data_IF_034536266363
#
_entry.id   IF_034536266363
#
_cell.length_a   1.000
_cell.length_b   1.000
_cell.length_c   1.000
_cell.angle_alpha   90.00
_cell.angle_beta   90.00
_cell.angle_gamma   90.00
#
_symmetry.space_group_name_H-M   'P 1'
#
loop_
_entity.id
_entity.type
_entity.pdbx_description
1 polymer ?
#
# COMPACT_ATOMS: atom_id res chain seq x y z
N UNK A 1 53.13 -19.26 -40.06
CA UNK A 1 52.74 -20.47 -38.97
C UNK A 1 51.54 -19.92 -38.23
N UNK A 2 50.51 -19.79 -38.76
CA UNK A 2 49.43 -19.19 -38.04
C UNK A 2 48.70 -20.27 -36.67
N UNK A 3 48.59 -18.99 -35.70
CA UNK A 3 46.83 -19.37 -35.10
C UNK A 3 47.05 -21.05 -33.98
N UNK A 4 46.60 -21.31 -32.77
CA UNK A 4 45.28 -20.56 -32.20
C UNK A 4 45.57 -20.28 -30.75
N UNK A 5 46.02 -19.94 -29.50
CA UNK A 5 45.71 -20.25 -28.27
C UNK A 5 44.16 -19.79 -28.15
N UNK A 6 43.13 -20.78 -27.56
CA UNK A 6 41.63 -21.01 -27.27
C UNK A 6 41.53 -20.58 -25.50
N UNK A 7 41.21 -19.86 -25.29
CA UNK A 7 40.80 -19.70 -23.73
C UNK A 7 39.77 -20.63 -23.40
N UNK A 8 39.49 -21.52 -22.80
CA UNK A 8 38.59 -21.50 -22.16
C UNK A 8 37.33 -20.87 -21.09
N UNK A 9 36.32 -21.46 -21.10
CA UNK A 9 35.67 -21.07 -19.93
C UNK A 9 36.03 -20.74 -18.87
N UNK A 10 36.49 -19.52 -18.02
CA UNK A 10 36.52 -19.00 -16.95
C UNK A 10 37.59 -17.70 -16.58
N UNK A 11 36.65 -16.85 -16.66
CA UNK A 11 37.16 -15.61 -16.10
C UNK A 11 36.52 -15.09 -14.78
N UNK A 12 37.19 -15.85 -13.45
CA UNK A 12 36.87 -15.11 -12.50
C UNK A 12 38.18 -13.57 -12.29
N UNK A 13 37.50 -12.84 -11.85
CA UNK A 13 37.92 -11.85 -11.18
C UNK A 13 38.33 -10.76 -12.16
N UNK A 14 37.38 -9.43 -11.73
CA UNK A 14 37.94 -8.08 -12.40
C UNK A 14 36.85 -7.39 -12.39
N UNK A 15 36.63 -6.71 -11.15
CA UNK A 15 35.57 -5.75 -10.79
C UNK A 15 34.69 -5.45 -9.92
N UNK A 16 35.24 -5.49 -8.50
CA UNK A 16 34.08 -4.00 -7.67
C UNK A 16 33.01 -4.16 -7.71
N UNK A 17 32.97 -5.29 -5.92
CA UNK A 17 31.68 -4.94 -5.26
C UNK A 17 31.34 -3.55 -5.10
N UNK A 18 30.40 -2.60 -5.69
CA UNK A 18 29.70 -1.39 -5.43
C UNK A 18 28.54 -1.14 -5.06
N UNK A 19 28.16 -1.48 -4.10
CA UNK A 19 26.85 -2.18 -3.99
C UNK A 19 25.73 -1.55 -4.82
N UNK A 20 25.08 -1.76 -4.89
CA UNK A 20 23.85 -1.39 -5.49
C UNK A 20 22.86 -1.03 -4.70
N UNK A 21 23.00 0.11 -4.05
CA UNK A 21 21.79 0.93 -3.51
C UNK A 21 20.84 1.29 -4.58
N UNK A 22 19.76 0.93 -4.40
CA UNK A 22 19.01 0.49 -5.07
C UNK A 22 18.29 1.91 -4.90
N UNK A 23 18.45 3.23 -5.49
CA UNK A 23 18.31 4.40 -5.24
C UNK A 23 16.48 3.89 -5.86
N UNK A 24 15.53 3.68 -4.65
CA UNK A 24 14.33 3.67 -4.93
C UNK A 24 14.20 5.30 -4.81
N UNK A 25 13.90 5.51 -5.98
CA UNK A 25 12.96 6.68 -6.53
C UNK A 25 11.83 7.08 -5.69
N UNK A 26 11.92 7.90 -4.55
CA UNK A 26 10.56 8.05 -3.83
C UNK A 26 10.06 8.57 -4.82
N UNK A 27 8.70 9.05 -5.50
CA UNK A 27 8.24 10.09 -6.10
C UNK A 27 8.14 10.82 -5.03
N UNK A 28 9.11 11.90 -5.20
CA UNK A 28 9.18 13.42 -4.41
C UNK A 28 8.04 14.28 -5.20
N UNK A 29 6.90 14.07 -5.33
CA UNK A 29 6.19 14.70 -5.89
C UNK A 29 5.19 15.48 -4.74
N UNK A 30 6.41 16.47 -4.11
CA UNK A 30 6.72 17.35 -2.59
C UNK A 30 6.77 18.82 -3.54
N UNK A 31 5.48 18.73 -4.92
CA UNK A 31 5.12 20.02 -5.18
C UNK A 31 3.56 20.56 -4.83
N UNK A 32 3.30 20.71 -3.56
CA UNK A 32 2.44 21.44 -2.99
C UNK A 32 2.92 22.35 -1.89
N UNK A 33 4.38 23.00 -2.11
CA UNK A 33 4.33 24.12 -0.33
C UNK A 33 3.60 25.33 -0.35
N UNK A 34 3.16 25.82 -1.36
CA UNK A 34 1.61 26.61 -1.46
C UNK A 34 -0.06 25.89 -0.69
N UNK A 35 0.45 24.99 -0.71
CA UNK A 35 -1.58 24.08 -0.45
C UNK A 35 -1.29 24.11 1.14
N UNK A 36 -0.30 23.67 1.83
CA UNK A 36 0.28 23.32 2.95
C UNK A 36 0.06 24.81 3.96
N UNK A 37 0.16 25.97 3.14
CA UNK A 37 1.26 26.94 4.20
C UNK A 37 -0.34 27.46 4.58
N UNK A 38 -0.76 27.28 5.70
CA UNK A 38 -1.84 27.47 6.46
C UNK A 38 -2.98 26.74 6.61
N UNK A 39 -2.92 25.66 5.67
CA UNK A 39 -3.58 24.35 6.24
C UNK A 39 -4.09 23.61 7.20
N UNK A 40 -5.36 24.00 7.84
CA UNK A 40 -6.15 23.47 8.80
C UNK A 40 -6.43 21.52 8.88
N UNK A 41 -7.02 21.25 8.66
CA UNK A 41 -7.30 19.53 8.65
C UNK A 41 -6.33 19.16 7.65
N UNK A 42 -5.26 18.06 8.12
CA UNK A 42 -4.58 17.26 7.39
C UNK A 42 -4.44 16.40 7.68
N UNK A 43 -4.62 15.57 6.32
CA UNK A 43 -4.43 13.73 6.22
C UNK A 43 -3.77 13.27 5.67
N UNK A 44 -2.59 12.23 6.25
CA UNK A 44 -1.66 11.68 5.87
C UNK A 44 -1.51 10.09 5.56
N UNK A 45 -1.34 9.30 4.99
CA UNK A 45 -0.94 8.20 5.01
C UNK A 45 0.38 7.60 5.00
N UNK A 46 1.23 6.76 5.28
CA UNK A 46 1.94 5.56 5.08
C UNK A 46 1.81 4.27 5.12
N UNK A 47 2.19 3.69 3.94
CA UNK A 47 2.31 2.53 3.92
C UNK A 47 3.49 2.21 3.41
N UNK A 48 3.89 0.81 3.32
CA UNK A 48 5.07 0.01 2.61
C UNK A 48 4.30 -1.35 1.94
N UNK A 49 4.44 -1.85 0.48
CA UNK A 49 4.20 -2.64 0.17
C UNK A 49 5.26 -3.68 -0.14
N UNK A 50 5.12 -4.94 0.84
CA UNK A 50 5.92 -6.24 1.15
C UNK A 50 6.03 -6.88 -0.80
N UNK A 51 5.49 -6.65 -1.27
CA UNK A 51 4.93 -7.24 -2.66
C UNK A 51 6.02 -6.72 -3.61
N UNK A 52 5.66 -5.61 -3.63
CA UNK A 52 6.59 -4.57 -4.85
C UNK A 52 8.00 -3.65 -4.46
N UNK A 53 8.07 -3.20 -2.71
CA UNK A 53 9.20 -3.19 -2.13
C UNK A 53 8.97 -1.52 -2.33
N UNK A 54 7.56 -1.00 -2.73
CA UNK A 54 7.47 0.71 -2.54
C UNK A 54 6.63 1.14 -1.70
N UNK A 55 7.61 2.41 -1.26
CA UNK A 55 6.84 2.83 0.14
C UNK A 55 6.32 3.89 -0.02
N UNK A 56 5.28 4.77 0.33
CA UNK A 56 4.76 5.91 -0.13
C UNK A 56 4.07 6.98 1.24
N UNK A 57 4.38 7.37 1.37
CA UNK A 57 4.23 8.66 2.45
C UNK A 57 3.90 10.03 1.96
N UNK A 58 2.58 10.20 1.89
CA UNK A 58 2.56 11.52 1.31
C UNK A 58 0.49 11.88 2.18
N UNK A 59 0.30 13.06 1.91
CA UNK A 59 -0.48 13.88 2.59
C UNK A 59 -1.70 14.38 1.54
N UNK A 60 -2.91 13.71 1.38
CA UNK A 60 -3.38 13.35 0.32
C UNK A 60 -4.87 14.10 0.68
N UNK A 61 -5.02 14.78 2.06
CA UNK A 61 -5.94 15.79 2.28
C UNK A 61 -5.23 17.27 2.59
N UNK A 62 -6.15 18.21 2.41
CA UNK A 62 -6.10 19.12 3.14
C UNK A 62 -7.05 20.32 3.06
N UNK A 63 -7.70 21.23 3.83
CA UNK A 63 -8.86 22.26 3.68
C UNK A 63 -9.65 21.82 3.37
N UNK A 64 -10.31 20.32 3.71
CA UNK A 64 -11.67 20.04 3.34
C UNK A 64 -11.28 19.66 2.05
N UNK A 65 -10.34 19.36 1.34
CA UNK A 65 -10.30 18.94 -0.18
C UNK A 65 -8.91 17.87 -0.09
N UNK A 66 -9.50 16.74 -1.15
CA UNK A 66 -8.73 15.59 -1.36
C UNK A 66 -7.59 16.02 -2.03
N UNK A 67 -6.53 15.96 -2.67
CA UNK A 67 -5.06 16.20 -2.84
C UNK A 67 -5.59 15.27 -4.07
N UNK A 68 -5.55 15.51 -5.66
CA UNK A 68 -5.61 14.83 -6.95
C UNK A 68 -4.50 13.93 -7.20
N UNK A 69 -3.24 14.44 -6.55
CA UNK A 69 -1.81 14.07 -7.15
C UNK A 69 -1.62 13.28 -6.01
N UNK A 70 -2.17 13.13 -4.99
CA UNK A 70 -1.84 12.29 -4.03
C UNK A 70 -2.44 11.21 -4.05
N UNK A 71 -4.01 11.24 -4.40
CA UNK A 71 -4.82 10.35 -4.64
C UNK A 71 -4.60 9.38 -5.85
N UNK A 72 -3.88 10.22 -7.09
CA UNK A 72 -3.43 9.50 -8.13
C UNK A 72 -2.49 8.51 -7.59
N UNK A 73 -1.63 9.32 -6.83
CA UNK A 73 -0.19 8.55 -6.37
C UNK A 73 -0.63 7.00 -5.55
N UNK A 74 -1.12 7.70 -4.48
CA UNK A 74 -1.90 5.86 -4.01
C UNK A 74 -2.74 5.35 -4.74
N UNK A 75 -3.23 5.64 -5.60
CA UNK A 75 -3.97 4.46 -6.73
C UNK A 75 -3.13 3.41 -6.96
N UNK A 76 -1.99 4.57 -7.37
CA UNK A 76 -0.86 3.43 -8.39
C UNK A 76 -0.11 2.49 -7.06
N UNK A 77 0.16 3.17 -5.93
CA UNK A 77 0.48 2.08 -5.08
C UNK A 77 0.00 1.09 -4.51
N UNK A 78 -1.67 1.13 -4.49
CA UNK A 78 -2.70 0.14 -4.38
C UNK A 78 -2.75 -0.76 -5.71
N UNK A 79 -2.25 -0.45 -6.55
CA UNK A 79 -2.46 -1.00 -8.05
C UNK A 79 -2.59 -2.79 -7.76
N UNK A 80 -2.98 -3.53 -8.48
CA UNK A 80 -2.94 -5.00 -8.80
C UNK A 80 -1.80 -5.25 -9.19
N UNK A 81 -0.59 -5.50 -8.96
CA UNK A 81 1.40 -5.41 -9.04
C UNK A 81 0.80 -6.48 -9.55
N UNK A 82 -0.09 -7.97 -9.71
CA UNK A 82 0.11 -8.79 -10.23
C UNK A 82 0.14 -8.99 -12.27
N UNK A 83 -1.03 -7.69 -11.90
CA UNK A 83 -0.96 -7.38 -13.49
C UNK A 83 -0.55 -6.29 -14.28
N UNK A 84 -0.21 -5.45 -12.73
CA UNK A 84 0.27 -4.05 -13.02
C UNK A 84 -0.86 -3.12 -13.49
N UNK A 85 -1.79 -3.51 -13.02
CA UNK A 85 -3.70 -2.65 -13.39
C UNK A 85 -3.89 -1.78 -12.25
N UNK A 86 -4.10 -0.61 -12.50
CA UNK A 86 -4.01 0.88 -11.96
C UNK A 86 -5.75 0.78 -12.26
N UNK A 87 -6.60 1.35 -10.59
CA UNK A 87 -7.81 2.11 -10.59
C UNK A 87 -7.96 2.94 -9.73
N UNK A 88 -8.35 4.16 -9.93
CA UNK A 88 -8.66 5.15 -9.30
C UNK A 88 -9.69 4.22 -7.37
N UNK A 89 -8.55 5.30 -6.42
CA UNK A 89 -9.44 4.37 -5.37
C UNK A 89 -9.97 5.52 -4.49
N UNK A 90 -11.00 4.87 -4.18
CA UNK A 90 -12.10 5.69 -3.47
C UNK A 90 -11.29 6.16 -2.09
N UNK A 91 -11.09 7.58 -2.07
CA UNK A 91 -10.76 8.43 -0.51
C UNK A 91 -11.63 8.19 0.43
N UNK A 92 -12.68 7.33 0.76
CA UNK A 92 -12.84 6.99 1.79
C UNK A 92 -12.39 6.06 2.75
N UNK A 93 -12.04 4.88 1.59
CA UNK A 93 -10.80 4.09 2.02
C UNK A 93 -9.68 4.52 2.63
N UNK A 94 -8.88 5.50 1.80
CA UNK A 94 -7.83 6.45 2.27
C UNK A 94 -8.09 6.98 3.84
N UNK A 95 -9.20 7.52 3.73
CA UNK A 95 -9.58 8.41 5.46
C UNK A 95 -9.80 7.16 6.36
N UNK A 96 -10.23 6.38 6.05
CA UNK A 96 -10.77 4.65 6.70
C UNK A 96 -9.07 4.32 7.48
N UNK A 97 -8.67 4.48 7.04
CA UNK A 97 -6.60 3.97 6.71
C UNK A 97 -6.49 4.65 7.51
N UNK A 98 -6.43 6.02 7.41
CA UNK A 98 -5.38 7.20 8.25
C UNK A 98 -6.37 7.03 9.82
N UNK A 99 -7.31 7.27 9.52
CA UNK A 99 -8.45 7.30 10.76
C UNK A 99 -7.53 6.19 11.86
N UNK A 100 -7.90 5.20 11.36
CA UNK A 100 -7.44 4.39 12.41
C UNK A 100 -6.04 3.82 12.43
N UNK A 101 -5.13 4.38 11.86
CA UNK A 101 -3.93 4.72 12.43
C UNK A 101 -3.64 5.64 12.79
N UNK A 102 -4.07 6.54 13.00
CA UNK A 102 -4.45 7.92 14.05
C UNK A 102 -4.50 7.37 15.56
N UNK A 103 -5.77 6.20 15.78
CA UNK A 103 -6.25 5.86 17.16
C UNK A 103 -5.10 5.31 17.77
N UNK A 104 -3.92 4.76 16.40
CA UNK A 104 -3.03 3.84 17.50
C UNK A 104 -1.86 4.36 17.57
N UNK A 105 -1.62 5.56 17.58
CA UNK A 105 -0.61 6.42 18.09
C UNK A 105 0.80 5.89 17.79
N UNK A 106 0.78 5.70 16.06
CA UNK A 106 2.15 4.96 15.89
C UNK A 106 2.50 6.20 14.79
N UNK A 107 4.07 6.09 14.55
CA UNK A 107 4.88 6.71 13.14
C UNK A 107 4.69 5.65 12.20
N UNK A 108 4.76 4.20 12.70
CA UNK A 108 4.84 3.27 11.64
C UNK A 108 4.09 3.09 10.59
N UNK A 109 4.51 2.60 9.71
CA UNK A 109 3.44 2.71 7.89
C UNK A 109 3.24 1.17 8.40
N UNK A 110 1.86 1.42 7.33
CA UNK A 110 1.28 0.13 7.51
C UNK A 110 2.16 -0.62 6.41
N UNK A 111 1.91 -2.13 6.66
CA UNK A 111 2.72 -3.06 5.37
C UNK A 111 1.70 -3.27 4.70
N UNK A 112 1.03 -3.03 4.06
CA UNK A 112 -0.01 -3.37 2.81
C UNK A 112 0.02 -4.43 1.96
N UNK A 113 -0.75 -5.17 2.20
CA UNK A 113 -0.48 -6.72 1.73
C UNK A 113 -1.74 -6.74 0.36
N UNK A 114 -2.70 -5.92 0.08
CA UNK A 114 -3.38 -5.97 -0.63
C UNK A 114 -4.19 -4.28 -0.67
N UNK A 115 -4.22 -3.93 -2.10
CA UNK A 115 -4.67 -2.92 -2.17
C UNK A 115 -5.54 -3.57 -3.61
N UNK A 116 -6.16 -2.62 -4.67
CA UNK A 116 -6.81 -3.37 -6.15
C UNK A 116 -6.61 -4.51 -6.64
N UNK A 117 -7.68 -5.08 -6.75
CA UNK A 117 -7.77 -6.62 -7.54
C UNK A 117 -8.15 -6.88 -8.55
N UNK A 118 -7.67 -6.95 -9.75
CA UNK A 118 -8.59 -7.67 -10.91
C UNK A 118 -8.93 -8.49 -10.87
N UNK A 119 -10.55 -9.12 -11.78
CA UNK A 119 -11.19 -10.24 -11.73
C UNK A 119 -10.29 -11.40 -11.69
N UNK A 120 -9.65 -11.22 -12.49
CA UNK A 120 -8.58 -12.56 -12.77
C UNK A 120 -7.84 -12.76 -11.50
N UNK A 121 -6.97 -11.53 -10.73
CA UNK A 121 -6.19 -12.05 -9.39
C UNK A 121 -7.40 -12.44 -8.59
N UNK A 122 -8.30 -11.46 -8.26
CA UNK A 122 -9.55 -11.99 -7.56
C UNK A 122 -10.14 -13.52 -7.50
N UNK A 123 -10.11 -13.95 -8.92
CA UNK A 123 -10.29 -15.32 -9.05
C UNK A 123 -9.27 -16.40 -8.67
N UNK A 124 -7.55 -15.98 -9.08
CA UNK A 124 -6.59 -16.58 -8.48
C UNK A 124 -6.77 -16.91 -6.82
N UNK A 125 -6.96 -15.88 -5.99
CA UNK A 125 -7.01 -15.99 -4.99
C UNK A 125 -7.97 -16.88 -3.65
N UNK A 126 -7.64 -17.74 -3.07
CA UNK A 126 -8.16 -19.07 -2.39
C UNK A 126 -9.14 -17.75 -1.42
N UNK A 127 -10.77 -18.41 -0.89
CA UNK A 127 -11.44 -17.65 -0.27
C UNK A 127 -11.52 -15.96 -0.44
N UNK A 128 -10.95 -15.59 -1.71
CA UNK A 128 -11.62 -14.30 -1.87
C UNK A 128 -13.56 -14.45 -2.41
N UNK A 129 -14.00 -12.81 -2.19
CA UNK A 129 -15.33 -12.86 -2.48
C UNK A 129 -15.32 -12.60 -3.91
N UNK A 130 -16.55 -13.30 -4.35
CA UNK A 130 -16.40 -13.00 -5.68
C UNK A 130 -17.02 -11.60 -6.29
N UNK A 131 -17.60 -10.67 -5.30
CA UNK A 131 -17.82 -9.25 -5.48
C UNK A 131 -17.17 -8.33 -4.20
N UNK A 132 -15.34 -8.76 -4.17
CA UNK A 132 -14.85 -8.29 -3.33
C UNK A 132 -14.78 -6.41 -3.39
N UNK A 133 -14.72 -5.49 -2.36
CA UNK A 133 -14.46 -4.26 -2.40
C UNK A 133 -12.82 -4.36 -3.00
N UNK A 134 -12.34 -4.94 -3.00
CA UNK A 134 -11.20 -5.11 -3.59
C UNK A 134 -10.71 -4.76 -5.02
N UNK A 135 -11.79 -5.28 -6.02
CA UNK A 135 -12.04 -4.94 -7.20
C UNK A 135 -12.97 -3.98 -7.62
N UNK A 136 -13.09 -3.16 -6.72
CA UNK A 136 -13.30 -1.55 -6.67
C UNK A 136 -12.65 -0.75 -6.26
N UNK A 137 -11.46 -0.79 -6.01
CA UNK A 137 -10.85 0.13 -5.43
C UNK A 137 -11.19 0.38 -4.08
N UNK A 138 -11.66 -0.05 -3.18
CA UNK A 138 -12.10 0.15 -1.82
C UNK A 138 -12.18 -0.42 -0.92
N UNK A 139 -11.26 -1.36 -0.86
CA UNK A 139 -10.93 -1.85 0.30
C UNK A 139 -8.96 -2.02 0.04
N UNK A 140 -8.43 -2.51 1.35
CA UNK A 140 -7.51 -2.62 1.60
C UNK A 140 -6.86 -3.89 2.92
N UNK A 141 -5.95 -4.51 2.53
CA UNK A 141 -5.45 -5.57 3.56
C UNK A 141 -4.16 -5.27 4.12
N UNK A 142 -4.64 -5.05 5.43
CA UNK A 142 -3.03 -3.96 6.17
C UNK A 142 -2.75 -4.72 7.48
N UNK A 143 -1.48 -4.73 7.88
CA UNK A 143 -1.35 -4.58 9.12
C UNK A 143 0.05 -3.95 9.90
N UNK A 144 0.44 -4.24 10.93
CA UNK A 144 1.55 -3.82 11.46
C UNK A 144 2.24 -4.05 12.53
N UNK A 145 3.55 -4.11 12.58
CA UNK A 145 4.70 -5.04 13.30
C UNK A 145 4.53 -4.54 15.08
N UNK A 146 4.22 -3.11 15.22
CA UNK A 146 4.17 -2.91 16.29
C UNK A 146 2.33 -3.18 17.19
N UNK A 147 1.49 -3.85 16.41
CA UNK A 147 0.31 -3.85 16.80
C UNK A 147 -0.11 -4.83 16.13
N UNK A 148 -1.36 -5.53 17.62
CA UNK A 148 -1.84 -6.84 16.80
C UNK A 148 -2.85 -6.57 15.75
N UNK A 149 -3.55 -8.05 15.40
CA UNK A 149 -4.61 -7.83 14.38
C UNK A 149 -5.82 -7.35 15.44
N UNK A 150 -6.16 -7.56 16.79
CA UNK A 150 -7.09 -7.43 17.84
C UNK A 150 -7.29 -5.72 17.63
N UNK A 151 -5.78 -5.10 18.11
CA UNK A 151 -5.60 -3.36 18.14
C UNK A 151 -6.18 -3.07 16.95
N UNK A 152 -5.94 -3.53 15.82
CA UNK A 152 -6.01 -2.87 14.82
C UNK A 152 -7.46 -3.10 14.28
N UNK A 153 -7.96 -4.46 14.62
CA UNK A 153 -9.37 -4.17 13.91
C UNK A 153 -10.64 -3.41 14.91
N UNK A 154 -9.89 -3.13 16.38
CA UNK A 154 -10.84 -2.42 17.19
C UNK A 154 -10.78 -1.18 17.36
N UNK A 155 -9.30 -0.57 16.33
CA UNK A 155 -9.70 0.86 15.99
C UNK A 155 -9.94 1.05 14.47
N UNK A 156 -10.13 0.11 14.08
CA UNK A 156 -11.18 0.19 12.59
C UNK A 156 -12.63 -0.07 13.13
N UNK A 157 -12.94 -0.28 14.19
CA UNK A 157 -14.34 -0.72 14.23
C UNK A 157 -15.19 0.93 14.65
N UNK A 158 -13.30 1.69 15.65
CA UNK A 158 -14.51 2.68 16.02
C UNK A 158 -14.77 3.94 15.37
N UNK A 159 -13.62 3.54 13.84
CA UNK A 159 -13.95 4.69 13.21
C UNK A 159 -15.15 4.75 12.39
N UNK A 160 -16.13 3.61 12.18
CA UNK A 160 -17.19 3.21 11.79
C UNK A 160 -17.30 3.52 10.21
N UNK A 161 -16.44 3.15 9.35
CA UNK A 161 -16.02 4.28 8.06
C UNK A 161 -16.12 3.20 6.88
N UNK A 162 -16.98 1.45 7.22
CA UNK A 162 -17.08 0.66 6.45
C UNK A 162 -16.67 -0.72 7.16
N UNK A 163 -16.73 -1.73 6.01
CA UNK A 163 -16.54 -2.92 6.66
C UNK A 163 -15.44 -3.34 6.62
N UNK A 164 -14.86 -3.85 8.01
CA UNK A 164 -13.87 -4.94 8.41
C UNK A 164 -13.96 -5.91 8.98
N UNK A 165 -12.93 -6.75 8.72
CA UNK A 165 -12.43 -8.58 8.46
C UNK A 165 -11.34 -8.56 8.92
N UNK A 166 -11.44 -9.58 9.94
CA UNK A 166 -10.38 -9.80 10.78
C UNK A 166 -9.84 -11.02 10.99
N UNK A 167 -8.70 -11.52 10.76
CA UNK A 167 -7.70 -11.94 9.76
C UNK A 167 -6.84 -12.60 10.79
N UNK A 168 -7.09 -13.85 11.93
CA UNK A 168 -5.81 -13.57 12.99
C UNK A 168 -4.77 -14.82 12.52
N UNK A 169 -5.25 -15.74 11.45
CA UNK A 169 -4.28 -16.48 11.05
C UNK A 169 -3.19 -16.46 9.68
N UNK A 170 -4.19 -15.10 9.14
CA UNK A 170 -3.15 -14.35 7.87
C UNK A 170 -2.46 -13.32 8.34
N UNK A 171 -2.90 -12.69 9.46
CA UNK A 171 -2.15 -11.49 10.09
C UNK A 171 -2.76 -10.74 9.70
N UNK A 172 -3.88 -10.29 9.65
CA UNK A 172 -4.24 -8.93 8.67
C UNK A 172 -5.51 -8.41 8.81
N UNK A 173 -5.69 -7.28 8.78
CA UNK A 173 -7.32 -6.58 9.17
C UNK A 173 -7.63 -6.19 7.43
N UNK A 174 -8.58 -6.42 7.09
CA UNK A 174 -9.37 -5.86 6.08
C UNK A 174 -10.02 -4.36 6.29
N UNK A 175 -10.09 -4.01 5.44
CA UNK A 175 -11.16 -2.32 5.94
C UNK A 175 -10.89 -1.67 4.20
N UNK A 176 -12.37 -1.94 4.68
CA UNK A 176 -13.33 -1.22 3.30
C UNK A 176 -14.26 0.10 3.56
N UNK A 177 -14.40 0.55 2.52
CA UNK A 177 -15.45 2.00 2.26
C UNK A 177 -16.68 1.39 1.74
N UNK A 178 -17.32 0.28 1.73
CA UNK A 178 -18.35 -0.14 2.50
C UNK A 178 -19.70 0.20 3.20
N UNK A 179 -20.75 -0.37 2.58
CA UNK A 179 -21.40 -0.52 4.44
C UNK A 179 -20.76 -1.33 5.39
N UNK A 180 -21.18 -0.81 6.66
CA UNK A 180 -20.75 -0.94 7.88
C UNK A 180 -21.01 -2.72 8.18
N UNK A 181 -19.54 -3.19 8.46
CA UNK A 181 -20.44 -4.69 8.47
C UNK A 181 -18.91 -5.22 9.13
N UNK A 182 -18.81 -6.36 10.01
CA UNK A 182 -17.79 -6.89 10.51
C UNK A 182 -17.69 -8.62 10.33
N UNK A 183 -16.77 -9.58 10.51
CA UNK A 183 -16.34 -10.84 10.18
C UNK A 183 -15.14 -11.30 10.48
N UNK A 184 -15.26 -12.23 10.49
CA UNK A 184 -13.93 -13.22 10.86
C UNK A 184 -13.51 -14.33 9.64
N UNK A 185 -12.13 -14.38 9.35
CA UNK A 185 -12.03 -15.09 8.40
C UNK A 185 -10.60 -15.71 8.31
#
# INVERSE_FOLDING_TARGET
MDNEFRPSRRAVLGGVFAGLCAVAAAPVYARAPGFLRGAGDIRRIRMYSQRTGESIDTIYFADGKYVPESVTEISYFMRDWRRNQVMNYDPRNIDNLAATLGLMETSEPYLMISGYRTPQTNRMLKGAASHSYHMRAMAADVRLKSRSVSQISKAAFACDGGGVGVYHRSNFVHMDCGPIRTWRG
#
